data_IF_251780826095
#
_entry.id   IF_251780826095
#
_cell.length_a   1.000
_cell.length_b   1.000
_cell.length_c   1.000
_cell.angle_alpha   90.00
_cell.angle_beta   90.00
_cell.angle_gamma   90.00
#
_symmetry.space_group_name_H-M   'P 1'
#
loop_
_entity.id
_entity.type
_entity.pdbx_description
1 polymer ?
#
# COMPACT_ATOMS: atom_id res chain seq x y z
N UNK A 1 -10.40 13.52 15.13
CA UNK A 1 -10.09 12.13 14.67
C UNK A 1 -9.29 11.71 14.63
N UNK A 2 -8.77 10.92 15.54
CA UNK A 2 -6.95 10.41 15.56
C UNK A 2 -6.50 9.44 14.76
N UNK A 3 -7.66 8.46 13.67
CA UNK A 3 -7.46 7.37 13.18
C UNK A 3 -5.69 7.04 12.35
N UNK A 4 -5.54 8.19 12.49
CA UNK A 4 -3.91 7.98 11.28
C UNK A 4 -3.10 7.60 12.26
N UNK A 5 -2.94 8.10 13.45
CA UNK A 5 -2.14 7.54 14.74
C UNK A 5 -1.59 6.59 14.84
N UNK A 6 -2.52 5.59 14.78
CA UNK A 6 -2.49 3.71 14.97
C UNK A 6 -1.37 3.40 13.60
N UNK A 7 -1.67 3.77 12.92
CA UNK A 7 -1.02 2.88 11.95
C UNK A 7 0.13 3.54 11.36
N UNK A 8 0.35 5.34 11.93
CA UNK A 8 2.22 5.61 12.09
C UNK A 8 3.21 4.79 12.86
N UNK A 9 2.05 4.74 14.35
CA UNK A 9 2.69 3.82 15.13
C UNK A 9 2.87 2.46 14.99
N UNK A 10 2.29 1.59 14.33
CA UNK A 10 2.25 0.49 13.70
C UNK A 10 3.62 0.22 12.82
N UNK A 11 3.33 1.10 11.71
CA UNK A 11 4.40 1.30 10.76
C UNK A 11 5.99 1.40 11.05
N UNK A 12 5.74 2.46 12.04
CA UNK A 12 7.05 2.99 12.93
C UNK A 12 7.67 1.66 13.53
N UNK A 13 6.86 0.56 14.40
CA UNK A 13 7.26 -0.42 15.06
C UNK A 13 7.70 -1.78 14.28
N UNK A 14 7.02 -2.14 13.21
CA UNK A 14 7.05 -3.15 12.48
C UNK A 14 7.78 -3.27 11.54
N UNK A 15 7.68 -1.92 10.92
CA UNK A 15 8.30 -2.21 9.35
C UNK A 15 7.08 -1.78 8.46
N UNK A 16 6.82 -1.47 7.24
CA UNK A 16 6.16 -0.80 6.41
C UNK A 16 5.34 -2.17 5.36
N UNK A 17 6.59 -2.99 5.13
CA UNK A 17 6.81 -4.50 4.42
C UNK A 17 5.37 -5.00 5.14
N UNK A 18 6.00 -5.56 7.11
CA UNK A 18 5.12 -6.46 7.26
C UNK A 18 3.60 -5.54 7.86
N UNK A 19 3.35 -4.46 8.08
CA UNK A 19 2.32 -3.67 8.31
C UNK A 19 1.13 -3.97 6.95
N UNK A 20 1.95 -4.04 5.86
CA UNK A 20 1.22 -4.09 4.10
C UNK A 20 0.41 -5.68 4.59
N UNK A 21 1.29 -6.55 4.50
CA UNK A 21 1.06 -7.91 4.77
C UNK A 21 -0.12 -8.00 5.99
N UNK A 22 -0.25 -7.75 6.65
CA UNK A 22 -0.81 -7.77 7.90
C UNK A 22 -2.48 -6.80 7.70
N UNK A 23 -2.59 -5.87 7.32
CA UNK A 23 -3.32 -4.95 7.76
C UNK A 23 -3.67 -5.23 5.88
N UNK A 24 -4.49 -5.38 5.38
CA UNK A 24 -5.28 -5.31 4.34
C UNK A 24 -5.87 -4.31 3.84
N UNK A 25 -6.15 -3.39 4.93
CA UNK A 25 -7.25 -2.31 4.74
C UNK A 25 -6.10 -1.09 4.34
N UNK A 26 -4.72 -1.39 4.99
CA UNK A 26 -4.35 0.04 4.74
C UNK A 26 -2.83 -0.73 3.51
N UNK A 27 -3.33 -1.71 2.98
CA UNK A 27 -2.35 -2.40 1.82
C UNK A 27 -3.47 -1.84 0.52
N UNK A 28 -4.78 -1.87 0.40
CA UNK A 28 -5.68 -1.36 -0.26
C UNK A 28 -5.74 0.11 -0.39
N UNK A 29 -4.74 0.48 0.72
CA UNK A 29 -4.66 2.20 0.75
C UNK A 29 -3.57 2.97 -0.49
N UNK A 30 -2.59 1.63 -0.42
CA UNK A 30 -1.22 1.89 -1.52
C UNK A 30 -1.71 2.32 -2.59
N UNK A 31 -1.01 3.54 -3.64
CA UNK A 31 -0.87 3.75 -4.88
C UNK A 31 0.45 3.56 -5.56
N UNK A 32 1.38 3.69 -4.68
CA UNK A 32 2.69 3.28 -5.41
C UNK A 32 3.42 2.45 -4.63
N UNK A 33 4.20 1.53 -4.85
CA UNK A 33 5.01 0.47 -4.20
C UNK A 33 6.02 0.58 -5.24
N UNK A 34 7.49 0.60 -4.87
CA UNK A 34 8.81 0.69 -5.12
C UNK A 34 8.46 0.60 -6.57
N UNK A 35 8.03 2.11 -6.93
CA UNK A 35 8.35 2.59 -8.01
C UNK A 35 7.24 2.06 -8.97
N UNK A 36 5.96 0.89 -8.62
CA UNK A 36 5.24 0.94 -9.62
C UNK A 36 3.92 1.12 -8.97
N UNK A 37 3.01 1.10 -9.33
CA UNK A 37 1.39 1.86 -9.57
C UNK A 37 0.81 0.46 -8.92
N UNK A 38 0.38 0.63 -8.25
CA UNK A 38 -0.60 -0.25 -7.42
C UNK A 38 -1.62 -0.07 -6.64
N UNK A 39 -2.43 0.68 -7.82
CA UNK A 39 -3.64 1.08 -8.29
C UNK A 39 -3.88 0.28 -9.60
N UNK A 40 -4.94 -0.39 -9.28
CA UNK A 40 -4.94 -0.47 -10.94
C UNK A 40 -5.94 0.51 -11.67
N UNK A 41 -7.51 0.69 -11.18
CA UNK A 41 -8.15 2.03 -11.84
C UNK A 41 -7.30 2.93 -12.32
N UNK A 42 -6.02 3.28 -11.64
CA UNK A 42 -5.01 4.34 -11.94
C UNK A 42 -4.34 3.95 -13.04
N UNK A 43 -3.70 2.85 -12.91
CA UNK A 43 -2.82 2.90 -13.76
C UNK A 43 -3.59 2.65 -15.36
N UNK A 44 -4.88 2.00 -15.73
CA UNK A 44 -5.70 1.71 -16.33
C UNK A 44 -6.19 2.90 -16.61
N UNK A 45 -6.68 3.93 -16.28
CA UNK A 45 -6.55 5.43 -16.35
C UNK A 45 -6.16 6.17 -17.17
N UNK A 46 -4.62 5.97 -16.78
CA UNK A 46 -3.20 6.74 -17.34
C UNK A 46 -2.72 6.09 -18.25
N UNK A 47 -2.55 4.56 -18.85
CA UNK A 47 -1.76 3.76 -20.03
C UNK A 47 -0.73 3.41 -19.10
N UNK A 48 -0.68 3.20 -17.49
CA UNK A 48 0.47 2.72 -17.05
C UNK A 48 0.12 1.37 -16.70
N UNK A 49 1.86 0.73 -16.31
CA UNK A 49 1.82 -0.37 -16.09
C UNK A 49 1.09 -0.76 -14.41
N UNK A 50 0.29 -1.60 -14.42
CA UNK A 50 -0.15 -2.10 -13.52
C UNK A 50 0.80 -3.14 -12.47
N UNK A 51 1.10 -2.80 -10.79
CA UNK A 51 1.67 -4.29 -10.32
C UNK A 51 0.48 -4.26 -9.25
N UNK A 52 0.20 -5.93 -9.30
CA UNK A 52 0.12 -6.32 -7.31
C UNK A 52 1.08 -5.90 -6.06
N UNK A 53 0.89 -5.19 -5.11
CA UNK A 53 1.75 -5.40 -4.37
C UNK A 53 2.04 -6.73 -3.52
N UNK A 54 1.08 -7.81 -3.72
CA UNK A 54 0.77 -8.73 -2.55
C UNK A 54 1.52 -9.71 -3.56
N UNK A 55 1.85 -9.75 -4.66
CA UNK A 55 2.82 -10.64 -5.85
C UNK A 55 4.35 -10.15 -5.52
N UNK A 56 4.40 -8.85 -4.49
CA UNK A 56 5.88 -8.46 -4.47
C UNK A 56 6.12 -8.40 -3.06
N UNK A 57 5.36 -8.74 -1.90
CA UNK A 57 5.56 -9.02 -0.05
C UNK A 57 5.44 -10.61 0.03
#
# INVERSE_FOLDING_TARGET
>A
SNLVASYLLEIGESGLEKCLRENKSLARGVYVFRGKIAKQNIAERFGLDYKDIFSSL
#
